data_IF_331144277546
#
_entry.id   IF_331144277546
#
_cell.length_a   1.000
_cell.length_b   1.000
_cell.length_c   1.000
_cell.angle_alpha   90.00
_cell.angle_beta   90.00
_cell.angle_gamma   90.00
#
_symmetry.space_group_name_H-M   'P 1'
#
loop_
_entity.id
_entity.type
_entity.pdbx_description
1 polymer ?
#
# COMPACT_ATOMS: atom_id res chain seq x y z
N UNK A 1 -9.98 13.54 43.44
CA UNK A 1 -9.78 12.39 42.10
C UNK A 1 -9.07 13.12 40.62
N UNK A 2 -8.95 14.55 40.26
CA UNK A 2 -8.68 15.49 39.11
C UNK A 2 -7.34 15.06 38.94
N UNK A 3 -6.29 15.33 40.18
CA UNK A 3 -4.71 15.32 39.82
C UNK A 3 -4.34 14.58 38.74
N UNK A 4 -4.73 12.93 38.98
CA UNK A 4 -4.14 11.66 38.11
C UNK A 4 -4.57 11.48 36.46
N UNK A 5 -6.10 12.35 36.52
CA UNK A 5 -6.71 12.26 35.12
C UNK A 5 -6.05 13.13 34.03
N UNK A 6 -5.20 14.32 34.59
CA UNK A 6 -4.12 15.52 33.91
C UNK A 6 -2.89 15.14 33.64
N UNK A 7 -2.36 14.00 35.15
CA UNK A 7 -0.72 14.06 34.93
C UNK A 7 -1.11 12.88 33.29
N UNK A 8 -2.05 11.55 33.70
CA UNK A 8 -2.12 10.30 33.03
C UNK A 8 -2.61 11.12 31.25
N UNK A 9 -3.26 12.21 31.22
CA UNK A 9 -3.45 13.10 29.59
C UNK A 9 -2.34 13.41 29.29
N UNK A 10 -1.28 14.26 29.71
CA UNK A 10 0.09 14.73 28.99
C UNK A 10 0.89 13.89 29.31
N UNK A 11 1.23 12.61 30.20
CA UNK A 11 2.08 11.40 29.49
C UNK A 11 1.46 11.14 28.32
N UNK A 12 0.28 11.05 27.77
CA UNK A 12 -0.24 10.37 26.98
C UNK A 12 0.31 11.17 25.33
N UNK A 13 0.27 12.71 25.51
CA UNK A 13 0.31 13.25 24.44
C UNK A 13 1.56 13.41 24.44
N UNK A 14 2.34 13.72 25.20
CA UNK A 14 4.14 13.67 24.71
C UNK A 14 4.35 12.28 24.53
N UNK A 15 3.98 11.15 24.65
CA UNK A 15 4.17 9.66 24.30
C UNK A 15 3.98 9.55 22.73
N UNK A 16 2.73 9.71 22.64
CA UNK A 16 2.41 10.35 21.30
C UNK A 16 3.29 11.35 20.24
N UNK A 17 3.79 11.98 20.89
CA UNK A 17 5.15 13.42 20.07
C UNK A 17 6.31 12.40 19.88
N UNK A 18 6.39 11.31 20.83
CA UNK A 18 7.86 10.89 20.58
C UNK A 18 7.32 10.09 19.37
N UNK A 19 6.45 9.00 19.49
CA UNK A 19 6.32 8.49 18.33
C UNK A 19 6.38 8.82 17.20
N UNK A 20 5.42 9.82 16.94
CA UNK A 20 5.12 10.45 15.35
C UNK A 20 6.74 11.37 15.24
N UNK A 21 7.84 11.68 15.76
CA UNK A 21 8.68 12.62 15.89
C UNK A 21 9.66 11.21 15.14
N UNK A 22 9.84 10.33 16.05
CA UNK A 22 10.56 8.99 15.56
C UNK A 22 10.23 8.29 14.20
N UNK A 23 8.78 8.66 13.97
CA UNK A 23 8.24 8.08 12.69
C UNK A 23 8.88 8.38 11.88
N UNK A 24 8.57 10.26 11.58
CA UNK A 24 9.49 11.38 10.79
C UNK A 24 10.75 11.09 10.41
N UNK A 25 11.50 10.82 11.47
CA UNK A 25 13.07 10.62 11.44
C UNK A 25 13.12 9.53 10.63
N UNK A 26 12.53 8.30 10.79
CA UNK A 26 12.52 7.02 10.06
C UNK A 26 12.34 7.41 8.42
N UNK A 27 11.02 8.09 8.19
CA UNK A 27 10.72 8.07 7.11
C UNK A 27 11.67 9.57 6.27
N UNK A 28 12.70 10.44 6.47
CA UNK A 28 13.91 10.81 6.23
C UNK A 28 14.99 9.85 6.09
N UNK A 29 15.21 9.26 6.57
CA UNK A 29 15.84 8.12 6.40
C UNK A 29 16.02 7.37 5.76
N UNK A 30 15.16 6.76 5.48
CA UNK A 30 14.58 5.14 4.63
C UNK A 30 13.62 6.42 3.94
N UNK A 31 14.01 6.26 1.94
CA UNK A 31 13.22 6.39 0.83
C UNK A 31 11.94 5.85 1.09
N UNK A 32 11.68 4.61 1.53
CA UNK A 32 10.05 4.26 1.74
C UNK A 32 9.87 3.81 3.28
N UNK A 33 9.11 3.37 3.28
CA UNK A 33 8.42 3.24 5.18
C UNK A 33 8.98 2.14 5.60
N UNK A 34 9.43 2.34 6.81
CA UNK A 34 10.76 1.25 7.28
C UNK A 34 9.75 0.54 8.32
N UNK A 35 10.48 -0.98 8.42
CA UNK A 35 9.75 -1.99 9.94
C UNK A 35 9.85 -0.79 11.17
N UNK A 36 10.50 -0.09 11.24
CA UNK A 36 10.39 0.63 12.95
C UNK A 36 9.04 1.79 12.69
N UNK A 37 8.98 2.04 11.60
CA UNK A 37 8.05 3.25 11.14
C UNK A 37 6.41 2.34 10.86
N UNK A 38 6.62 1.29 10.76
CA UNK A 38 5.31 0.17 10.90
C UNK A 38 4.92 0.17 12.54
N UNK A 39 6.16 -0.22 12.78
CA UNK A 39 5.88 -0.74 14.21
C UNK A 39 5.32 0.65 15.34
N UNK A 40 5.76 2.05 15.16
CA UNK A 40 5.09 2.96 15.38
C UNK A 40 4.08 3.39 14.82
N UNK A 41 3.47 3.07 13.97
CA UNK A 41 2.08 3.08 13.72
C UNK A 41 1.28 1.82 14.10
N UNK A 42 2.15 0.49 14.32
CA UNK A 42 1.57 -0.06 15.10
C UNK A 42 1.16 0.31 16.50
N UNK A 43 2.09 0.31 17.20
CA UNK A 43 2.01 1.46 18.65
C UNK A 43 0.99 2.21 18.46
N UNK A 44 0.52 2.91 18.08
CA UNK A 44 -0.29 4.38 18.17
C UNK A 44 -1.81 3.53 17.66
N UNK A 45 -1.96 2.95 17.02
CA UNK A 45 -3.00 2.64 17.12
C UNK A 45 -3.63 1.61 18.38
N UNK A 46 -2.34 0.53 18.71
CA UNK A 46 -3.13 -0.36 19.29
C UNK A 46 -3.55 -0.17 20.49
N UNK A 47 -2.24 0.94 21.11
CA UNK A 47 -2.70 1.57 22.29
C UNK A 47 -3.75 2.95 22.20
N UNK A 48 -4.02 3.58 21.13
CA UNK A 48 -4.94 4.23 21.01
C UNK A 48 -4.71 5.78 20.86
N UNK A 49 -3.20 5.74 20.93
CA UNK A 49 -2.58 7.35 21.98
C UNK A 49 -3.20 8.47 21.27
N UNK A 50 -4.16 8.06 20.11
CA UNK A 50 -4.60 9.22 18.79
C UNK A 50 -6.11 9.59 19.25
N UNK A 51 -6.21 9.19 20.36
CA UNK A 51 -7.80 9.43 21.44
C UNK A 51 -7.45 10.13 22.37
N UNK A 52 -6.28 10.62 22.44
CA UNK A 52 -6.06 11.45 23.60
C UNK A 52 -5.84 13.07 23.09
N UNK A 53 -5.79 13.35 21.85
CA UNK A 53 -6.34 13.99 21.05
C UNK A 53 -7.83 14.28 20.92
N UNK A 54 -8.42 13.32 21.09
CA UNK A 54 -10.10 13.54 20.98
C UNK A 54 -10.38 13.04 19.48
N UNK A 55 -9.50 12.96 18.28
CA UNK A 55 -10.16 12.64 17.42
C UNK A 55 -9.93 11.22 17.06
N UNK A 56 -10.39 10.26 15.55
CA UNK A 56 -10.45 9.02 15.39
C UNK A 56 -9.33 8.78 14.45
N UNK A 57 -8.76 7.32 14.59
CA UNK A 57 -7.96 6.86 13.84
C UNK A 57 -7.87 7.61 12.16
N UNK A 58 -9.12 7.77 11.44
CA UNK A 58 -8.98 8.00 9.85
C UNK A 58 -8.62 9.62 9.92
N UNK A 59 -9.54 10.35 10.98
CA UNK A 59 -9.03 12.03 10.67
C UNK A 59 -7.31 12.17 11.14
N UNK A 60 -7.04 11.24 12.22
CA UNK A 60 -5.44 11.15 12.47
C UNK A 60 -4.36 10.51 11.43
N UNK A 61 -4.70 9.92 11.13
CA UNK A 61 -4.08 9.51 9.78
C UNK A 61 -3.64 10.51 8.32
N UNK A 62 -4.95 11.74 8.33
CA UNK A 62 -5.13 12.03 7.35
C UNK A 62 -4.56 13.88 7.99
N UNK A 63 -4.77 13.51 9.27
CA UNK A 63 -4.45 15.10 9.76
C UNK A 63 -2.76 15.28 9.87
N UNK A 64 -2.12 13.95 10.85
CA UNK A 64 -1.04 13.80 11.30
C UNK A 64 -0.15 12.94 10.57
N UNK A 65 -0.21 11.84 10.07
CA UNK A 65 0.44 10.87 9.44
C UNK A 65 0.78 11.36 7.99
N UNK A 66 0.19 12.10 7.57
CA UNK A 66 0.04 12.35 5.72
C UNK A 66 -0.14 11.72 5.07
N UNK A 67 -1.21 10.41 5.36
CA UNK A 67 -1.47 9.36 4.66
C UNK A 67 -3.27 8.71 4.98
N UNK A 68 -3.33 8.13 4.11
CA UNK A 68 -4.35 7.40 4.01
C UNK A 68 -4.78 6.12 5.05
N UNK A 69 -5.60 6.41 5.69
CA UNK A 69 -5.62 5.29 6.45
C UNK A 69 -5.99 3.59 6.49
N UNK A 70 -6.19 3.42 5.19
CA UNK A 70 -5.99 2.28 4.56
C UNK A 70 -4.62 1.99 4.03
N UNK A 71 -3.45 2.98 3.76
CA UNK A 71 -2.39 2.76 3.38
C UNK A 71 -1.51 2.55 5.14
N UNK A 72 -1.92 2.92 6.24
CA UNK A 72 -0.87 2.62 7.49
C UNK A 72 -1.83 1.78 7.62
N UNK A 73 -3.21 1.15 7.64
CA UNK A 73 -3.61 -0.10 8.33
C UNK A 73 -2.72 -1.05 7.27
N UNK A 74 -2.72 -1.14 5.84
CA UNK A 74 -1.88 -2.26 5.21
C UNK A 74 -0.36 -2.26 5.53
N UNK A 75 0.37 -1.00 6.01
CA UNK A 75 1.88 -1.21 6.35
C UNK A 75 1.78 -2.15 7.82
N UNK A 76 0.87 -1.82 8.61
CA UNK A 76 0.86 -2.47 10.04
C UNK A 76 0.32 -4.45 9.77
N UNK A 77 -1.03 -4.38 8.87
CA UNK A 77 -0.64 -6.04 7.87
C UNK A 77 0.51 -6.52 7.26
N UNK A 78 1.03 -5.79 7.09
CA UNK A 78 2.60 -6.45 6.47
C UNK A 78 3.64 -7.22 7.53
N UNK A 79 3.67 -6.09 8.19
CA UNK A 79 4.60 -5.80 9.58
C UNK A 79 4.12 -6.86 10.44
N UNK A 80 2.99 -7.48 10.79
CA UNK A 80 2.16 -8.79 11.62
C UNK A 80 2.50 -9.97 10.55
N UNK A 81 2.01 -9.40 9.19
CA UNK A 81 2.40 -11.17 8.55
C UNK A 81 3.79 -11.16 7.86
N UNK A 82 4.38 -10.39 7.47
CA UNK A 82 6.10 -11.05 7.73
C UNK A 82 6.84 -10.28 8.79
N UNK A 83 6.90 -9.63 9.55
CA UNK A 83 7.53 -8.93 10.17
C UNK A 83 8.39 -8.11 9.44
N UNK A 84 9.12 -7.89 10.95
CA UNK A 84 10.49 -6.79 9.84
C UNK A 84 11.45 -6.84 8.62
N UNK A 85 11.59 -8.09 8.56
CA UNK A 85 12.77 -8.58 7.12
C UNK A 85 11.85 -8.25 5.99
N UNK A 86 10.47 -8.31 6.18
CA UNK A 86 9.82 -7.82 4.78
C UNK A 86 10.41 -6.35 4.03
N UNK A 87 10.31 -5.43 5.15
CA UNK A 87 10.33 -4.19 5.02
C UNK A 87 12.13 -3.67 4.58
N UNK A 88 12.98 -4.87 5.26
CA UNK A 88 14.34 -4.73 4.89
C UNK A 88 14.79 -5.24 3.22
N UNK A 89 13.81 -6.07 3.13
CA UNK A 89 14.32 -6.68 1.99
C UNK A 89 13.52 -6.12 0.27
N UNK A 90 12.60 -5.58 1.17
CA UNK A 90 11.85 -4.57 0.07
C UNK A 90 12.53 -3.24 0.08
N UNK A 91 13.13 -2.63 1.23
CA UNK A 91 14.02 -1.39 0.52
C UNK A 91 15.04 -1.63 -0.49
N UNK A 92 15.97 -2.84 0.00
CA UNK A 92 16.83 -3.63 -0.93
C UNK A 92 16.33 -4.16 -2.34
N UNK A 93 15.24 -4.99 -2.45
CA UNK A 93 15.38 -5.70 -3.74
C UNK A 93 13.88 -4.75 -4.72
N UNK A 94 12.98 -4.14 -3.65
CA UNK A 94 11.67 -3.73 -4.59
C UNK A 94 11.06 -4.36 -3.98
N UNK A 95 10.49 -5.74 -3.99
CA UNK A 95 10.04 -7.18 -3.52
C UNK A 95 8.71 -6.81 -3.55
N UNK A 96 7.35 -7.16 -3.99
CA UNK A 96 6.45 -6.81 -3.39
C UNK A 96 5.78 -7.68 -2.66
N UNK A 97 4.67 -7.30 -1.78
CA UNK A 97 4.18 -8.41 -0.50
C UNK A 97 3.86 -9.83 -1.41
N UNK A 98 3.17 -9.76 -2.47
CA UNK A 98 2.66 -11.13 -3.17
C UNK A 98 3.90 -11.81 -3.20
N UNK A 99 4.74 -11.05 -3.83
CA UNK A 99 6.04 -11.90 -4.25
C UNK A 99 6.69 -12.41 -2.94
N UNK A 100 7.31 -11.43 -2.20
CA UNK A 100 7.54 -11.94 -0.72
C UNK A 100 6.64 -13.23 -0.47
N UNK A 101 5.18 -13.43 -0.57
CA UNK A 101 4.42 -14.36 -0.09
C UNK A 101 5.08 -16.02 -0.39
N UNK A 102 5.12 -16.07 -1.91
CA UNK A 102 5.66 -16.77 -2.68
C UNK A 102 6.50 -17.26 -2.44
N UNK A 103 8.16 -16.52 -1.85
CA UNK A 103 9.38 -16.66 -1.88
C UNK A 103 9.44 -17.37 -0.21
N UNK A 104 8.20 -17.72 0.66
CA UNK A 104 8.62 -17.72 1.42
C UNK A 104 8.88 -19.68 1.94
N UNK A 105 9.95 -19.80 3.35
CA UNK A 105 9.97 -19.79 4.29
C UNK A 105 10.77 -19.08 4.38
N UNK A 106 11.05 -17.90 4.61
CA UNK A 106 11.90 -17.23 5.37
C UNK A 106 11.73 -16.99 6.34
N UNK A 107 13.00 -18.23 7.24
CA UNK A 107 13.04 -18.34 8.57
C UNK A 107 14.14 -17.45 9.41
N UNK A 108 13.87 -16.50 10.20
CA UNK A 108 15.17 -15.72 11.13
C UNK A 108 16.00 -15.12 10.25
N UNK A 109 14.97 -14.22 9.37
CA UNK A 109 15.83 -12.97 9.15
C UNK A 109 17.22 -13.45 8.14
N UNK A 110 17.05 -14.60 7.17
CA UNK A 110 18.19 -15.34 6.15
C UNK A 110 16.78 -15.41 5.03
N UNK A 111 17.27 -15.14 3.79
CA UNK A 111 16.51 -15.83 3.12
C UNK A 111 17.35 -16.99 2.45
N UNK A 112 17.19 -18.61 2.61
CA UNK A 112 17.97 -19.73 1.99
C UNK A 112 17.86 -19.73 0.59
N UNK A 113 18.89 -19.68 0.05
CA UNK A 113 19.37 -19.72 -1.77
C UNK A 113 20.34 -20.60 -1.88
N UNK A 114 20.04 -21.96 -2.54
CA UNK A 114 21.31 -22.89 -2.50
C UNK A 114 21.85 -23.29 -2.11
N UNK A 115 20.66 -23.78 -0.56
CA UNK A 115 20.98 -24.42 0.86
C UNK A 115 22.57 -22.75 1.31
N UNK A 116 22.22 -21.94 1.31
CA UNK A 116 23.12 -20.97 1.70
C UNK A 116 22.42 -19.66 2.38
N UNK A 117 22.27 -19.43 3.89
CA UNK A 117 21.53 -18.57 4.08
C UNK A 117 22.26 -16.87 3.93
N UNK A 118 21.51 -16.02 3.28
CA UNK A 118 21.85 -15.02 2.98
C UNK A 118 21.22 -14.09 3.83
N UNK A 119 21.82 -13.76 4.55
CA UNK A 119 21.77 -12.33 5.34
C UNK A 119 20.78 -10.84 5.11
N UNK A 120 20.10 -10.39 5.78
CA UNK A 120 19.66 -9.42 5.05
C UNK A 120 20.24 -7.95 5.27
N UNK A 121 21.32 -8.09 4.57
CA UNK A 121 22.25 -7.07 4.75
C UNK A 121 22.68 -6.01 3.60
N UNK A 122 22.39 -4.69 4.03
CA UNK A 122 23.05 -3.83 2.55
C UNK A 122 24.14 -4.34 1.71
N UNK A 123 25.00 -4.78 2.04
CA UNK A 123 25.96 -5.71 1.69
C UNK A 123 25.51 -6.54 0.78
N UNK A 124 24.72 -6.90 1.01
CA UNK A 124 24.06 -8.58 0.12
C UNK A 124 23.73 -8.36 -0.93
N UNK A 125 22.48 -6.49 -0.85
CA UNK A 125 21.92 -6.21 -1.84
C UNK A 125 21.97 -6.80 -3.09
N UNK A 126 22.95 -6.97 -3.80
CA UNK A 126 22.91 -7.79 -4.88
C UNK A 126 22.41 -8.92 -5.08
N UNK A 127 23.35 -9.75 -3.67
CA UNK A 127 23.39 -11.41 -3.83
C UNK A 127 21.77 -11.64 -3.93
N UNK A 128 20.91 -10.75 -2.90
CA UNK A 128 19.48 -10.83 -2.65
C UNK A 128 18.76 -10.39 -3.32
N UNK A 129 18.99 -9.57 -4.68
CA UNK A 129 18.40 -9.27 -5.79
C UNK A 129 18.51 -10.19 -6.20
N UNK A 130 19.82 -10.68 -6.63
CA UNK A 130 20.04 -12.11 -7.68
C UNK A 130 18.82 -13.37 -6.78
N UNK A 131 19.32 -13.64 -5.59
CA UNK A 131 18.57 -14.96 -5.30
C UNK A 131 16.97 -14.75 -4.96
N UNK A 132 16.06 -13.40 -4.87
CA UNK A 132 14.38 -13.14 -4.90
C UNK A 132 14.63 -13.04 -6.47
N UNK A 133 15.22 -12.81 -7.37
CA UNK A 133 15.40 -13.26 -9.20
C UNK A 133 15.05 -14.53 -9.48
N UNK A 134 16.03 -15.23 -8.90
CA UNK A 134 15.41 -16.77 -9.07
C UNK A 134 14.96 -17.87 -8.65
N UNK A 135 14.56 -17.35 -7.27
CA UNK A 135 13.04 -17.93 -6.49
C UNK A 135 12.05 -17.47 -7.33
N UNK A 136 11.84 -16.37 -7.99
CA UNK A 136 10.88 -15.88 -8.39
C UNK A 136 11.05 -16.66 -9.90
N UNK A 137 12.17 -17.31 -9.92
CA UNK A 137 12.51 -18.43 -11.56
C UNK A 137 11.91 -19.99 -10.89
N UNK A 138 12.29 -20.01 -9.58
CA UNK A 138 11.40 -21.51 -8.49
C UNK A 138 10.45 -21.09 -8.46
N UNK A 139 9.51 -20.46 -8.30
CA UNK A 139 8.53 -20.95 -7.15
C UNK A 139 7.11 -20.48 -8.32
N UNK A 140 7.57 -20.85 -9.98
CA UNK A 140 6.73 -20.65 -10.79
C UNK A 140 6.85 -22.22 -11.81
N UNK A 141 5.98 -23.82 -11.21
CA UNK A 141 5.88 -24.40 -12.27
C UNK A 141 4.58 -23.92 -12.96
N UNK A 142 5.53 -23.89 -14.29
CA UNK A 142 4.27 -23.24 -15.68
C UNK A 142 3.61 -21.67 -15.65
N UNK A 143 4.54 -21.02 -15.67
CA UNK A 143 3.64 -19.53 -16.06
C UNK A 143 4.88 -18.64 -16.44
N UNK A 144 5.66 -18.54 -18.14
CA UNK A 144 6.48 -17.09 -17.82
C UNK A 144 5.80 -16.01 -17.38
N UNK A 145 6.43 -15.66 -16.49
CA UNK A 145 5.90 -14.20 -15.89
C UNK A 145 6.65 -12.78 -17.80
N UNK A 146 5.03 -12.28 -18.12
CA UNK A 146 5.86 -11.58 -19.38
C UNK A 146 5.17 -10.14 -18.68
N UNK A 147 6.61 -9.41 -18.79
CA UNK A 147 6.11 -7.78 -18.72
C UNK A 147 4.64 -7.56 -19.34
N UNK A 148 3.70 -7.02 -18.34
CA UNK A 148 2.11 -7.63 -18.08
C UNK A 148 2.00 -7.79 -19.50
N UNK A 149 1.50 -8.79 -19.82
CA UNK A 149 0.81 -9.32 -21.19
C UNK A 149 -0.22 -8.65 -21.64
N UNK A 150 -0.66 -8.69 -22.67
CA UNK A 150 -1.68 -7.67 -23.24
C UNK A 150 -2.83 -8.01 -22.82
N UNK A 151 -3.19 -9.53 -22.44
CA UNK A 151 -4.25 -9.82 -21.62
C UNK A 151 -4.31 -10.09 -19.99
N UNK A 152 -2.91 -9.57 -19.86
CA UNK A 152 -2.99 -8.95 -18.18
C UNK A 152 -3.56 -7.64 -18.10
N UNK A 153 -2.93 -6.36 -19.24
CA UNK A 153 -3.30 -4.90 -19.16
C UNK A 153 -4.92 -4.79 -19.90
N UNK A 154 -5.67 -5.27 -20.61
CA UNK A 154 -6.91 -5.83 -21.06
C UNK A 154 -7.62 -5.68 -19.47
N UNK A 155 -7.42 -7.36 -18.76
CA UNK A 155 -8.24 -7.52 -17.22
C UNK A 155 -7.69 -6.84 -16.77
N UNK A 156 -7.25 -5.85 -16.59
CA UNK A 156 -6.71 -4.70 -15.64
C UNK A 156 -7.75 -3.54 -16.09
N UNK A 157 -7.35 -2.90 -17.48
CA UNK A 157 -8.35 -2.39 -18.11
C UNK A 157 -10.38 -2.66 -17.68
N UNK A 158 -10.22 -3.68 -17.84
CA UNK A 158 -11.91 -4.11 -17.58
C UNK A 158 -12.19 -4.18 -16.31
N UNK A 159 -11.28 -4.50 -15.42
CA UNK A 159 -11.70 -4.06 -14.06
C UNK A 159 -12.04 -2.36 -13.62
N UNK A 160 -11.14 -1.78 -14.16
CA UNK A 160 -11.46 -0.39 -14.19
C UNK A 160 -12.50 0.13 -14.61
N UNK A 161 -12.98 0.01 -16.08
CA UNK A 161 -14.20 0.55 -16.78
C UNK A 161 -15.01 -0.22 -15.81
N UNK A 162 -15.25 -1.17 -15.33
CA UNK A 162 -16.52 -1.89 -14.42
C UNK A 162 -16.48 -0.84 -13.49
N UNK A 163 -15.20 -1.00 -12.70
CA UNK A 163 -15.93 0.59 -11.20
C UNK A 163 -15.95 1.89 -12.15
N UNK A 164 -15.76 2.15 -13.20
CA UNK A 164 -15.91 3.49 -13.72
C UNK A 164 -17.74 3.43 -14.13
N UNK A 165 -17.60 2.53 -14.66
CA UNK A 165 -19.10 2.02 -14.61
C UNK A 165 -19.97 2.51 -13.58
N UNK A 166 -20.00 1.58 -12.32
CA UNK A 166 -20.61 1.63 -11.41
C UNK A 166 -20.90 2.92 -10.53
N UNK A 167 -19.25 3.49 -10.45
CA UNK A 167 -19.09 5.10 -10.13
C UNK A 167 -20.47 5.88 -10.78
N UNK A 168 -20.16 5.95 -11.82
CA UNK A 168 -21.28 6.84 -12.80
C UNK A 168 -22.72 6.53 -12.60
N UNK A 169 -22.87 4.95 -12.15
CA UNK A 169 -24.21 4.62 -12.34
C UNK A 169 -24.53 5.23 -10.92
N UNK A 170 -23.82 4.70 -9.46
CA UNK A 170 -23.95 5.51 -8.61
C UNK A 170 -24.54 6.84 -8.07
N UNK A 171 -23.88 7.95 -8.90
CA UNK A 171 -23.95 9.07 -8.83
C UNK A 171 -24.84 9.58 -9.85
N UNK A 172 -25.35 8.64 -10.99
CA UNK A 172 -26.49 9.17 -11.42
C UNK A 172 -27.99 8.75 -10.64
N UNK A 173 -27.73 7.59 -9.58
CA UNK A 173 -28.63 7.29 -8.89
C UNK A 173 -28.95 8.23 -7.85
N UNK A 174 -27.85 9.00 -7.43
CA UNK A 174 -28.10 10.06 -6.39
C UNK A 174 -29.00 11.70 -7.17
N UNK A 175 -28.80 11.56 -8.07
CA UNK A 175 -29.95 12.68 -8.80
C UNK A 175 -29.02 14.13 -8.69
N UNK A 176 -27.85 14.07 -9.14
CA UNK A 176 -27.48 15.33 -8.98
C UNK A 176 -27.83 16.60 -9.90
N UNK A 177 -27.98 17.92 -9.36
CA UNK A 177 -28.68 18.69 -9.56
C UNK A 177 -28.11 19.98 -10.10
N UNK A 178 -28.52 21.18 -10.94
CA UNK A 178 -27.86 22.16 -11.32
C UNK A 178 -26.23 21.63 -11.81
N UNK A 179 -24.98 22.45 -11.52
CA UNK A 179 -24.34 22.68 -11.91
C UNK A 179 -23.41 21.12 -12.39
N UNK A 180 -23.56 20.29 -10.76
CA UNK A 180 -23.20 18.75 -11.01
C UNK A 180 -24.18 17.81 -11.99
N UNK A 181 -25.16 18.23 -12.33
CA UNK A 181 -26.04 17.10 -13.82
C UNK A 181 -25.10 17.59 -15.10
N UNK A 182 -25.21 18.90 -15.12
CA UNK A 182 -24.47 19.53 -16.52
C UNK A 182 -23.21 18.72 -16.45
N UNK A 183 -21.69 18.63 -14.92
CA UNK A 183 -20.70 18.34 -15.68
C UNK A 183 -20.71 16.47 -15.53
N UNK A 184 -21.57 15.88 -15.01
CA UNK A 184 -21.59 14.46 -15.29
C UNK A 184 -22.62 14.34 -16.59
N UNK A 185 -23.24 14.86 -17.11
CA UNK A 185 -23.60 15.03 -18.48
C UNK A 185 -22.59 14.68 -19.26
N UNK A 186 -22.13 16.00 -19.39
CA UNK A 186 -20.31 16.56 -19.89
C UNK A 186 -19.57 15.30 -20.08
N UNK A 187 -19.33 15.04 -18.74
CA UNK A 187 -18.10 13.40 -18.52
C UNK A 187 -18.85 12.04 -19.45
N UNK A 188 -19.61 12.30 -19.18
CA UNK A 188 -20.80 11.10 -20.46
C UNK A 188 -20.41 11.06 -21.58
N UNK A 189 -20.71 11.75 -22.15
CA UNK A 189 -21.02 12.31 -23.87
C UNK A 189 -19.20 12.60 -23.99
N UNK A 190 -18.50 13.16 -23.89
CA UNK A 190 -17.03 13.34 -23.69
C UNK A 190 -16.42 11.79 -23.70
N UNK A 191 -16.76 11.05 -22.67
CA UNK A 191 -16.26 9.89 -22.83
C UNK A 191 -16.81 8.65 -24.07
N UNK A 192 -17.72 8.94 -24.25
CA UNK A 192 -18.57 8.05 -25.23
C UNK A 192 -18.04 8.38 -26.77
N UNK A 193 -17.87 9.66 -26.99
CA UNK A 193 -17.17 10.25 -28.18
C UNK A 193 -15.40 9.57 -27.97
N UNK A 194 -14.78 9.28 -27.38
CA UNK A 194 -13.23 8.91 -27.17
C UNK A 194 -13.11 7.17 -27.52
N UNK A 195 -14.84 7.06 -27.09
CA UNK A 195 -14.03 5.41 -27.09
C UNK A 195 -14.94 5.19 -28.54
N UNK A 196 -15.80 5.78 -28.81
CA UNK A 196 -16.33 5.27 -30.59
C UNK A 196 -14.96 5.63 -31.18
N UNK A 197 -13.99 6.87 -30.95
CA UNK A 197 -13.13 7.16 -31.64
C UNK A 197 -12.21 5.60 -31.49
N UNK A 198 -11.81 5.42 -31.00
CA UNK A 198 -11.02 4.53 -30.61
C UNK A 198 -11.28 3.07 -30.96
N UNK A 199 -13.18 3.07 -31.18
CA UNK A 199 -13.71 1.50 -31.54
C UNK A 199 -13.16 1.96 -33.29
N UNK A 200 -13.36 2.55 -33.88
CA UNK A 200 -13.34 3.40 -35.30
C UNK A 200 -11.63 3.42 -35.35
N UNK A 201 -11.04 3.23 -34.84
CA UNK A 201 -9.30 3.19 -35.25
C UNK A 201 -9.31 1.64 -35.04
N UNK A 202 -9.54 1.10 -33.72
CA UNK A 202 -9.15 -0.58 -33.82
C UNK A 202 -9.53 -1.52 -34.98
N UNK A 203 -10.66 -0.38 -35.62
CA UNK A 203 -11.18 -1.81 -36.97
C UNK A 203 -12.47 -2.59 -36.66
N UNK A 204 -13.32 -3.02 -37.28
CA UNK A 204 -14.41 -3.91 -37.34
C UNK A 204 -13.88 -5.50 -36.55
N UNK A 205 -14.61 -5.46 -35.52
CA UNK A 205 -14.64 -6.78 -34.60
C UNK A 205 -15.58 -7.68 -35.84
N UNK A 206 -14.63 -8.66 -36.41
CA UNK A 206 -15.73 -10.05 -37.32
C UNK A 206 -15.93 -10.67 -35.85
#
# INVERSE_FOLDING_TARGET
MKKSKDEAKSGSDLHLGTLLGRRQAFSLVAARCSAADAACLREIRDQKSYRSLGIGWKEFCARHLGASHAHANRLIGYLNEFGPAYFDLAQLTGISPDEYRAIAPVKDQAIQYDGQLIALLPENAERLAAAVTQLRRQAVPTAAAPQSSIAERVRRLEQRTSQFVREISELTHAQPKGAERIRLASLLIGTREKLQRLETEFGPMV
#
